data_IF_431531930844
#
_entry.id   IF_431531930844
#
_cell.length_a   1.000
_cell.length_b   1.000
_cell.length_c   1.000
_cell.angle_alpha   90.00
_cell.angle_beta   90.00
_cell.angle_gamma   90.00
#
_symmetry.space_group_name_H-M   'P 1'
#
loop_
_entity.id
_entity.type
_entity.pdbx_description
1 polymer ?
#
# COMPACT_ATOMS: atom_id res chain seq x y z
N UNK A 1 -9.32 30.40 -9.30
CA UNK A 1 -8.31 29.95 -9.11
C UNK A 1 -8.00 28.41 -9.01
N UNK A 2 -7.57 27.51 -9.60
CA UNK A 2 -7.72 26.04 -9.58
C UNK A 2 -7.29 25.43 -8.86
N UNK A 3 -5.95 26.31 -8.22
CA UNK A 3 -5.72 25.73 -6.75
C UNK A 3 -5.69 24.19 -6.59
N UNK A 4 -6.05 24.08 -5.53
CA UNK A 4 -5.57 22.80 -5.38
C UNK A 4 -6.58 21.38 -5.20
N UNK A 5 -7.28 21.57 -5.85
CA UNK A 5 -8.11 20.47 -6.29
C UNK A 5 -7.65 18.83 -6.21
N UNK A 6 -6.49 18.77 -6.15
CA UNK A 6 -5.91 17.12 -6.22
C UNK A 6 -4.92 17.41 -5.32
N UNK A 7 -5.14 18.38 -4.13
CA UNK A 7 -3.71 18.73 -3.09
C UNK A 7 -4.09 17.13 -2.21
N UNK A 8 -3.35 16.72 -1.92
CA UNK A 8 -3.29 15.93 -0.70
C UNK A 8 -2.28 16.19 0.34
N UNK A 9 -2.87 15.85 1.72
CA UNK A 9 -1.19 16.41 2.51
C UNK A 9 -1.55 14.91 3.56
N UNK A 10 -0.68 14.67 3.99
CA UNK A 10 0.39 13.44 4.22
C UNK A 10 0.38 12.98 5.86
N UNK A 11 0.29 12.71 6.90
CA UNK A 11 0.85 11.95 8.15
C UNK A 11 1.18 10.68 8.34
N UNK A 12 2.36 10.79 9.09
CA UNK A 12 3.03 9.59 9.56
C UNK A 12 2.46 9.14 11.04
N UNK A 13 2.70 8.03 11.02
CA UNK A 13 2.40 7.91 12.25
C UNK A 13 2.38 6.40 12.53
N UNK A 14 2.69 6.38 14.20
CA UNK A 14 2.97 4.65 14.53
C UNK A 14 2.07 4.10 15.44
N UNK A 15 1.10 4.88 15.63
CA UNK A 15 -0.06 4.46 16.13
C UNK A 15 -1.27 3.14 15.44
N UNK A 16 -1.36 2.25 16.41
CA UNK A 16 -2.21 0.56 15.96
C UNK A 16 -3.38 1.07 15.30
N UNK A 17 -3.93 1.92 15.68
CA UNK A 17 -5.17 2.26 15.20
C UNK A 17 -5.41 3.29 13.71
N UNK A 18 -4.14 3.62 13.33
CA UNK A 18 -3.99 4.12 11.83
C UNK A 18 -3.70 3.06 11.04
N UNK A 19 -2.49 2.23 11.46
CA UNK A 19 -2.34 0.75 10.98
C UNK A 19 -3.79 0.10 10.24
N UNK A 20 -4.67 0.09 11.73
CA UNK A 20 -5.93 -0.74 11.65
C UNK A 20 -6.87 -0.14 10.41
N UNK A 21 -6.74 1.05 10.24
CA UNK A 21 -7.94 1.75 9.59
C UNK A 21 -7.52 1.70 8.32
N UNK A 22 -6.32 1.70 7.71
CA UNK A 22 -5.50 0.99 6.53
C UNK A 22 -6.10 -0.21 6.32
N UNK A 23 -5.86 -1.56 6.63
CA UNK A 23 -6.02 -2.95 6.77
C UNK A 23 -7.39 -3.13 6.92
N UNK A 24 -8.35 -1.72 7.31
CA UNK A 24 -10.02 -2.44 7.39
C UNK A 24 -10.54 -2.03 6.20
N UNK A 25 -9.49 -1.09 5.56
CA UNK A 25 -10.01 -0.49 3.95
C UNK A 25 -9.73 -2.01 2.82
N UNK A 26 -8.33 -2.56 3.15
CA UNK A 26 -8.11 -3.05 2.37
C UNK A 26 -8.80 -4.92 2.52
N UNK A 27 -8.91 -4.61 3.75
CA UNK A 27 -9.51 -5.92 4.23
C UNK A 27 -11.10 -6.05 3.20
N UNK A 28 -11.46 -4.99 3.45
CA UNK A 28 -13.22 -5.18 2.71
C UNK A 28 -12.89 -5.31 1.26
N UNK A 29 -11.53 -4.64 0.33
CA UNK A 29 -11.34 -5.26 -0.92
C UNK A 29 -10.87 -6.26 -1.38
N UNK A 30 -10.47 -6.90 -0.53
CA UNK A 30 -9.87 -8.64 -0.34
C UNK A 30 -11.06 -9.53 0.03
N UNK A 31 -12.02 -9.16 0.81
CA UNK A 31 -12.58 -9.89 1.52
C UNK A 31 -13.88 -9.95 -0.41
N UNK A 32 -14.30 -8.93 -0.40
CA UNK A 32 -14.95 -8.37 -1.72
C UNK A 32 -14.10 -9.43 -3.23
N UNK A 33 -13.19 -9.38 -3.62
CA UNK A 33 -12.66 -9.89 -4.58
C UNK A 33 -12.05 -11.58 -4.45
N UNK A 34 -11.72 -12.18 -3.22
CA UNK A 34 -11.30 -13.26 -2.96
C UNK A 34 -12.79 -14.33 -2.19
N UNK A 35 -13.29 -13.42 -1.84
CA UNK A 35 -14.77 -14.44 -1.57
C UNK A 35 -14.46 -15.53 -0.10
N UNK A 36 -13.33 -15.55 0.20
CA UNK A 36 -12.61 -15.84 1.42
C UNK A 36 -12.76 -15.51 2.78
N UNK A 37 -13.92 -15.58 4.05
CA UNK A 37 -14.07 -15.77 4.67
C UNK A 37 -12.95 -15.73 5.81
N UNK A 38 -12.11 -16.08 5.49
CA UNK A 38 -10.80 -16.57 6.96
C UNK A 38 -9.68 -15.77 6.55
N UNK A 39 -10.27 -14.44 6.59
CA UNK A 39 -8.73 -13.25 6.64
C UNK A 39 -8.79 -12.95 8.06
N UNK A 40 -7.60 -11.86 9.07
CA UNK A 40 -7.56 -11.57 9.55
C UNK A 40 -8.43 -10.39 9.30
N UNK A 41 -9.02 -10.45 10.88
CA UNK A 41 -9.75 -9.13 11.06
C UNK A 41 -8.88 -7.38 11.57
N UNK A 42 -7.88 -7.85 11.79
CA UNK A 42 -6.95 -6.85 12.68
C UNK A 42 -5.33 -6.93 11.67
N UNK A 43 -5.28 -5.78 11.81
CA UNK A 43 -3.63 -5.46 11.16
C UNK A 43 -2.28 -5.72 11.87
N UNK A 44 -1.76 -7.03 11.23
CA UNK A 44 -0.54 -7.57 11.59
C UNK A 44 0.21 -6.32 12.74
N UNK A 45 0.88 -6.54 14.07
CA UNK A 45 2.02 -5.79 14.74
C UNK A 45 3.17 -6.12 14.36
N UNK A 46 3.67 -4.99 13.40
CA UNK A 46 5.62 -5.37 13.62
C UNK A 46 5.91 -4.15 14.64
N UNK A 47 6.71 -4.19 15.56
CA UNK A 47 7.55 -3.60 16.26
C UNK A 47 7.88 -2.51 15.70
N UNK A 48 7.80 -2.16 14.21
CA UNK A 48 8.81 -0.88 14.07
C UNK A 48 7.50 -0.34 12.48
N UNK A 49 6.42 -1.03 12.81
CA UNK A 49 5.61 -0.45 11.70
C UNK A 49 5.10 0.79 11.83
N UNK A 50 5.18 1.42 11.10
CA UNK A 50 4.73 2.70 10.65
C UNK A 50 3.29 3.12 9.59
N UNK A 51 2.44 4.20 9.68
CA UNK A 51 1.63 4.19 8.49
C UNK A 51 1.69 5.34 8.02
N UNK A 52 1.58 5.48 6.74
CA UNK A 52 1.48 7.08 5.82
C UNK A 52 -0.05 7.39 5.82
N UNK A 53 -0.35 8.35 6.36
CA UNK A 53 -1.53 8.30 5.80
C UNK A 53 -1.84 9.80 5.10
N UNK A 54 -3.15 9.16 4.01
CA UNK A 54 -3.19 10.80 2.77
C UNK A 54 -4.51 10.96 3.23
N UNK A 55 -4.93 12.38 3.16
CA UNK A 55 -6.01 13.03 3.47
C UNK A 55 -6.18 13.99 2.00
N UNK A 56 -7.24 14.10 1.63
CA UNK A 56 -7.52 15.30 0.70
C UNK A 56 -7.83 16.44 0.88
N UNK A 57 -7.86 17.31 0.11
CA UNK A 57 -8.32 18.65 0.68
C UNK A 57 -9.28 19.41 1.19
N UNK A 58 -10.15 18.09 1.68
CA UNK A 58 -11.38 18.27 2.27
C UNK A 58 -10.99 17.89 3.89
N UNK A 59 -9.99 17.30 4.27
CA UNK A 59 -9.57 16.70 4.84
C UNK A 59 -9.86 14.85 5.77
N UNK A 60 -10.25 14.65 4.30
CA UNK A 60 -10.63 13.18 4.54
C UNK A 60 -10.18 12.40 4.71
N UNK A 61 -9.81 11.62 5.07
CA UNK A 61 -8.11 9.75 5.07
C UNK A 61 -8.86 9.47 3.59
N UNK A 62 -7.73 9.28 2.88
CA UNK A 62 -8.17 8.84 1.51
C UNK A 62 -7.67 7.42 0.97
N UNK A 63 -6.92 6.72 1.92
CA UNK A 63 -5.69 5.68 2.16
C UNK A 63 -4.53 5.93 2.55
N UNK A 64 -3.72 5.10 2.23
CA UNK A 64 -2.04 5.22 2.27
C UNK A 64 -1.37 3.96 2.92
N UNK A 65 -0.74 3.58 3.42
CA UNK A 65 0.35 2.53 3.79
C UNK A 65 0.91 2.08 4.83
N UNK A 66 1.22 0.94 5.27
CA UNK A 66 1.50 0.48 6.47
C UNK A 66 3.18 -0.49 5.86
N UNK A 67 4.19 0.34 6.49
CA UNK A 67 4.98 -0.69 6.00
C UNK A 67 6.36 -0.15 7.36
N UNK A 68 7.43 -1.22 7.09
CA UNK A 68 8.65 -1.82 8.42
C UNK A 68 9.81 -1.46 7.84
N UNK A 69 10.74 -1.20 8.18
CA UNK A 69 12.16 -1.74 8.09
C UNK A 69 12.14 -3.27 8.21
N UNK A 70 12.59 -4.31 7.16
CA UNK A 70 12.99 -5.33 7.03
C UNK A 70 14.44 -5.46 6.70
N UNK A 71 15.30 -6.05 7.49
CA UNK A 71 16.81 -6.65 7.64
C UNK A 71 17.29 -5.26 7.42
N UNK A 72 17.59 -4.29 8.61
CA UNK A 72 18.13 -3.52 8.77
C UNK A 72 17.16 -1.86 7.95
N UNK A 73 18.10 -0.85 8.13
CA UNK A 73 17.63 0.49 7.38
C UNK A 73 17.52 0.81 6.10
N UNK A 74 18.30 -0.59 5.32
CA UNK A 74 18.35 0.12 3.98
C UNK A 74 17.19 -1.16 3.11
N UNK A 75 16.22 -1.64 4.17
CA UNK A 75 15.46 -2.45 3.33
C UNK A 75 13.76 -2.16 3.86
N UNK A 76 12.49 -1.48 3.34
CA UNK A 76 11.65 -1.20 3.65
C UNK A 76 10.42 -2.23 3.05
N UNK A 77 10.05 -3.14 3.81
CA UNK A 77 8.84 -3.76 3.09
C UNK A 77 7.25 -3.07 3.49
N UNK A 78 6.66 -2.89 2.65
CA UNK A 78 5.37 -2.20 2.26
C UNK A 78 4.19 -3.84 2.39
N UNK A 79 3.66 -3.28 3.68
CA UNK A 79 2.64 -4.70 4.27
C UNK A 79 1.62 -4.21 3.80
N UNK A 80 1.19 -3.16 3.56
CA UNK A 80 -0.85 -2.61 3.12
C UNK A 80 -0.24 -1.50 2.21
N UNK A 81 -0.88 -0.99 1.39
CA UNK A 81 -1.16 -0.01 0.85
C UNK A 81 -2.79 0.25 -0.08
N UNK A 82 -3.29 1.21 0.38
CA UNK A 82 -4.89 0.68 -0.22
C UNK A 82 -5.09 2.28 -0.38
N UNK A 83 -6.27 2.50 -1.33
CA UNK A 83 -6.77 3.73 -1.68
C UNK A 83 -8.45 3.95 -1.90
N UNK A 84 -9.23 4.58 -1.42
CA UNK A 84 -10.72 4.72 -1.43
C UNK A 84 -11.20 4.47 -2.88
N UNK A 85 -12.19 3.50 -2.83
CA UNK A 85 -12.65 3.14 -3.99
C UNK A 85 -12.91 4.23 -4.95
N UNK A 86 -13.53 5.35 -3.99
CA UNK A 86 -14.71 6.40 -4.70
C UNK A 86 -13.84 6.93 -5.70
N UNK A 87 -12.53 6.90 -5.12
CA UNK A 87 -11.73 8.16 -5.99
C UNK A 87 -10.40 7.41 -6.35
N UNK A 88 -10.07 6.27 -6.93
CA UNK A 88 -9.37 5.77 -7.92
C UNK A 88 -9.13 6.77 -9.00
N UNK A 89 -8.60 6.25 -10.16
CA UNK A 89 -7.97 6.94 -11.35
C UNK A 89 -7.81 8.52 -10.84
N UNK A 90 -7.73 9.18 -10.12
CA UNK A 90 -6.89 10.69 -10.02
C UNK A 90 -5.78 10.46 -9.93
N UNK A 91 -4.55 9.70 -9.87
CA UNK A 91 -3.39 9.80 -9.73
C UNK A 91 -2.62 9.91 -8.28
N UNK A 92 -3.89 9.68 -7.39
CA UNK A 92 -3.28 10.00 -6.29
C UNK A 92 -2.86 8.53 -5.31
N UNK A 93 -2.95 7.32 -5.99
CA UNK A 93 -1.94 6.58 -5.87
C UNK A 93 -0.23 6.49 -5.87
N UNK A 94 -0.01 7.22 -7.27
CA UNK A 94 0.97 7.37 -7.57
C UNK A 94 1.85 9.38 -6.88
N UNK A 95 0.86 9.94 -6.41
CA UNK A 95 1.06 10.98 -5.52
C UNK A 95 1.52 10.37 -3.86
N UNK A 96 0.98 9.31 -3.30
CA UNK A 96 1.60 8.98 -2.08
C UNK A 96 2.59 7.91 -2.25
N UNK A 97 2.80 7.57 -3.47
CA UNK A 97 3.99 6.64 -3.47
C UNK A 97 5.34 7.75 -3.55
N UNK A 98 5.02 8.59 -4.80
CA UNK A 98 5.98 9.81 -4.75
C UNK A 98 6.24 10.67 -3.42
N UNK A 99 5.51 10.60 -2.31
CA UNK A 99 5.65 11.11 -1.29
C UNK A 99 6.53 10.00 -0.76
N UNK A 100 6.00 8.74 -0.94
CA UNK A 100 6.99 7.50 0.41
C UNK A 100 8.21 7.66 -0.39
N UNK A 101 8.44 7.16 -1.41
CA UNK A 101 9.48 7.50 -2.18
C UNK A 101 10.61 8.33 -1.53
N UNK A 102 9.85 9.67 -1.60
CA UNK A 102 10.71 10.92 -1.26
C UNK A 102 11.53 10.83 0.33
N UNK A 103 10.23 10.45 0.91
CA UNK A 103 10.83 10.15 2.48
C UNK A 103 11.67 8.65 2.75
N UNK A 104 11.61 8.21 2.18
CA UNK A 104 12.20 6.33 1.68
C UNK A 104 13.52 6.80 2.01
N UNK A 105 14.07 7.61 0.86
CA UNK A 105 15.27 8.33 0.07
C UNK A 105 15.95 8.95 1.71
N UNK A 106 15.28 9.80 2.11
CA UNK A 106 16.20 11.06 2.89
C UNK A 106 16.11 9.72 4.01
N UNK A 107 15.44 8.43 4.27
CA UNK A 107 15.65 7.84 5.81
C UNK A 107 16.70 6.99 5.65
N UNK A 108 17.06 6.99 4.33
CA UNK A 108 18.46 5.69 3.73
C UNK A 108 18.24 4.70 3.12
N UNK A 109 16.93 4.65 2.94
CA UNK A 109 16.78 3.58 2.05
C UNK A 109 17.42 3.04 0.69
N UNK A 110 17.37 1.44 0.67
CA UNK A 110 18.03 1.48 -0.97
C UNK A 110 16.80 0.81 -1.72
N UNK A 111 16.41 -0.26 -1.01
CA UNK A 111 15.14 -0.84 -2.09
C UNK A 111 13.50 -0.40 -0.98
N UNK A 112 12.54 -0.72 -1.79
CA UNK A 112 11.46 -1.25 -1.28
C UNK A 112 11.05 -2.59 -2.06
N UNK A 113 10.43 -3.11 -0.81
CA UNK A 113 9.87 -4.33 -1.31
C UNK A 113 8.35 -4.07 -1.32
N UNK A 114 7.50 -4.99 -1.78
CA UNK A 114 5.48 -5.11 -1.50
C UNK A 114 5.55 -6.07 -1.96
N UNK A 115 4.31 -6.96 -1.84
CA UNK A 115 3.56 -7.86 -2.37
C UNK A 115 2.33 -7.20 -3.52
N UNK A 116 1.70 -7.90 -4.23
CA UNK A 116 0.55 -7.80 -4.57
C UNK A 116 -0.20 -8.91 -5.38
N UNK A 117 -1.21 -9.49 -5.64
CA UNK A 117 -2.01 -9.87 -6.12
C UNK A 117 -2.53 -9.79 -6.88
N UNK A 118 -3.12 -10.94 -7.84
CA UNK A 118 -2.98 -10.18 -10.02
C UNK A 118 -4.39 -9.74 -9.65
N UNK A 119 -5.54 -10.02 -8.66
CA UNK A 119 -7.09 -9.00 -8.44
C UNK A 119 -6.73 -8.19 -7.91
N UNK A 120 -5.79 -7.44 -7.39
CA UNK A 120 -5.24 -6.16 -7.09
C UNK A 120 -4.37 -5.64 -7.88
N UNK A 121 -4.38 -4.59 -8.29
CA UNK A 121 -4.00 -3.73 -9.44
C UNK A 121 -2.06 -3.80 -9.57
N UNK A 122 -1.64 -5.40 -9.86
CA UNK A 122 0.02 -5.04 -10.23
C UNK A 122 0.54 -4.20 -11.08
N UNK A 123 -0.16 -4.38 -12.57
CA UNK A 123 0.22 -2.71 -13.02
C UNK A 123 0.87 -1.14 -12.30
N UNK A 124 0.23 -1.41 -11.64
CA UNK A 124 0.56 0.24 -10.65
C UNK A 124 1.87 -0.12 -10.59
N UNK A 125 2.20 -1.20 -9.41
CA UNK A 125 3.70 -1.12 -9.30
C UNK A 125 4.57 -1.11 -10.80
N UNK A 126 4.21 -2.19 -11.52
CA UNK A 126 5.40 -1.92 -12.82
C UNK A 126 5.13 -0.63 -13.16
N UNK A 127 4.24 0.41 -13.23
CA UNK A 127 4.12 1.36 -13.95
C UNK A 127 5.32 2.95 -12.88
N UNK A 128 4.90 2.49 -11.63
CA UNK A 128 5.96 2.67 -10.96
C UNK A 128 7.53 2.68 -10.90
N UNK A 129 7.84 1.55 -11.29
CA UNK A 129 9.02 1.22 -12.06
C UNK A 129 9.33 -0.10 -10.75
N UNK A 130 8.58 -0.60 -10.16
CA UNK A 130 8.61 -2.16 -9.75
C UNK A 130 8.88 -2.87 -10.38
N UNK A 131 9.79 -4.13 -10.17
CA UNK A 131 9.93 -5.27 -11.26
C UNK A 131 10.13 -6.48 -10.35
N UNK A 132 9.09 -7.42 -10.66
CA UNK A 132 9.12 -8.50 -10.37
C UNK A 132 10.09 -9.38 -9.67
N UNK A 133 10.18 -9.75 -8.31
CA UNK A 133 11.11 -10.63 -8.10
C UNK A 133 10.43 -12.20 -7.46
N UNK A 134 9.11 -12.47 -7.93
CA UNK A 134 8.68 -13.85 -7.25
C UNK A 134 6.87 -13.69 -8.14
N UNK A 135 6.99 -15.11 -8.60
CA UNK A 135 5.23 -15.19 -8.74
C UNK A 135 4.97 -16.74 -8.24
N UNK A 136 4.42 -16.67 -7.47
CA UNK A 136 3.29 -18.38 -6.57
C UNK A 136 1.99 -18.18 -6.93
N UNK A 137 1.28 -19.53 -7.35
CA UNK A 137 -0.08 -19.17 -7.43
C UNK A 137 -0.73 -19.36 -6.13
N UNK A 138 -1.69 -18.83 -6.35
CA UNK A 138 -2.34 -18.73 -4.40
C UNK A 138 -3.86 -18.93 -4.78
N UNK A 139 -4.20 -19.83 -5.09
CA UNK A 139 -5.96 -19.75 -5.84
C UNK A 139 -6.90 -19.58 -4.57
N UNK A 140 -8.04 -18.58 -4.91
CA UNK A 140 -8.98 -18.32 -3.69
C UNK A 140 -10.51 -18.22 -4.59
N UNK A 141 -11.42 -18.21 -3.62
CA UNK A 141 -13.10 -19.21 -4.21
C UNK A 141 -13.27 -18.38 -5.40
N UNK A 142 -13.13 -17.25 -5.03
CA UNK A 142 -13.75 -16.14 -6.17
C UNK A 142 -12.53 -15.73 -7.94
N UNK A 143 -11.20 -15.98 -7.22
CA UNK A 143 -10.39 -15.79 -8.62
C UNK A 143 -9.34 -17.31 -8.30
N UNK A 144 -9.53 -18.17 -8.58
CA UNK A 144 -8.99 -19.82 -8.49
C UNK A 144 -7.42 -19.72 -9.34
N UNK A 145 -7.64 -18.25 -10.44
CA UNK A 145 -6.25 -18.84 -11.45
C UNK A 145 -5.10 -17.60 -10.92
N UNK A 146 -5.55 -16.70 -9.55
CA UNK A 146 -4.97 -15.42 -8.52
C UNK A 146 -3.33 -16.02 -8.74
N UNK A 147 -2.12 -14.79 -9.03
CA UNK A 147 -0.98 -15.39 -8.84
C UNK A 147 -0.51 -14.16 -8.02
N UNK A 148 0.47 -14.46 -6.97
CA UNK A 148 0.79 -13.86 -5.90
C UNK A 148 2.07 -13.54 -6.46
N UNK A 149 2.15 -11.84 -6.34
CA UNK A 149 3.99 -11.18 -6.96
C UNK A 149 4.41 -10.73 -5.91
N UNK A 150 5.94 -10.86 -6.10
CA UNK A 150 6.66 -9.97 -5.45
C UNK A 150 7.38 -8.89 -6.43
N UNK A 151 7.23 -7.41 -5.50
CA UNK A 151 8.06 -6.77 -6.13
C UNK A 151 9.12 -5.66 -5.86
N UNK A 152 10.37 -5.40 -6.23
CA UNK A 152 10.99 -4.25 -6.00
C UNK A 152 11.62 -3.58 -6.46
N UNK A 153 11.64 -2.15 -5.79
CA UNK A 153 12.14 -1.07 -6.54
C UNK A 153 13.69 -0.57 -6.01
N UNK A 154 14.73 -0.37 -6.66
CA UNK A 154 16.16 0.11 -6.09
C UNK A 154 15.61 1.96 -5.91
N UNK A 155 15.83 2.77 -4.98
CA UNK A 155 16.02 3.83 -4.67
C UNK A 155 17.37 4.70 -5.18
#
# INVERSE_FOLDING_TARGET
MQGNMNSLTFRYSNQYEDADFIYQMLYRFILEKTGDPNQDLHAEIHPEQQTLLAFDESGRKIGGMVFYRLNGPRSIYINYFVLDETIRRKGYGRRIFEEFISWAKKDGAKYLDVRSNAYMAPGFYRKMGFHVTGEVKEPHPLCPDNIHYSFRMYL
#
